data_IF_335286587405
#
_entry.id   IF_335286587405
#
_cell.length_a   1.000
_cell.length_b   1.000
_cell.length_c   1.000
_cell.angle_alpha   90.00
_cell.angle_beta   90.00
_cell.angle_gamma   90.00
#
_symmetry.space_group_name_H-M   'P 1'
#
loop_
_entity.id
_entity.type
_entity.pdbx_description
1 polymer ?
#
# COMPACT_ATOMS: atom_id res chain seq x y z
N UNK A 1 -1.46 -7.20 25.93
CA UNK A 1 -0.63 -6.67 24.12
C UNK A 1 -1.98 -6.26 23.40
N UNK A 2 -1.50 -5.04 23.27
CA UNK A 2 -1.91 -3.97 22.27
C UNK A 2 -1.75 -5.21 21.01
N UNK A 3 -2.65 -5.53 19.94
CA UNK A 3 -2.95 -5.84 18.77
C UNK A 3 -1.27 -5.01 17.86
N UNK A 4 -0.57 -5.68 17.18
CA UNK A 4 0.23 -5.15 15.84
C UNK A 4 -0.69 -4.44 14.72
N UNK A 5 0.18 -3.22 14.05
CA UNK A 5 -0.64 -2.73 13.16
C UNK A 5 -1.14 -3.25 12.16
N UNK A 6 -1.66 -4.05 11.27
CA UNK A 6 -1.64 -4.63 9.85
C UNK A 6 -1.59 -3.52 8.69
N UNK A 7 -0.63 -3.53 8.33
CA UNK A 7 -0.05 -2.99 7.30
C UNK A 7 -0.35 -3.44 6.01
N UNK A 8 -0.60 -3.24 4.86
CA UNK A 8 -0.63 -3.65 3.49
C UNK A 8 0.57 -3.00 2.86
N UNK A 9 1.30 -3.50 2.30
CA UNK A 9 2.20 -2.55 1.04
C UNK A 9 1.73 -3.03 -0.29
N UNK A 10 1.75 -1.52 -0.89
CA UNK A 10 1.90 -1.77 -2.35
C UNK A 10 3.11 -1.98 -3.54
N UNK A 11 2.83 -2.63 -4.16
CA UNK A 11 4.02 -2.82 -5.31
C UNK A 11 5.13 -1.39 -5.28
N UNK A 12 4.55 -0.40 -5.33
CA UNK A 12 5.68 0.87 -5.32
C UNK A 12 6.33 0.92 -3.89
N UNK A 13 6.10 0.21 -2.78
CA UNK A 13 6.65 0.28 -1.94
C UNK A 13 7.66 -0.79 -1.91
N UNK A 14 7.49 -1.98 -2.58
CA UNK A 14 8.44 -3.28 -2.64
C UNK A 14 9.37 -3.13 -3.92
N UNK A 15 9.17 -1.95 -4.77
CA UNK A 15 10.25 -1.50 -5.78
C UNK A 15 10.83 -0.31 -5.33
N UNK A 16 10.28 0.38 -4.43
CA UNK A 16 11.33 1.56 -3.86
C UNK A 16 11.95 0.88 -2.91
N UNK A 17 11.49 -0.10 -2.45
CA UNK A 17 12.56 -0.67 -1.14
C UNK A 17 14.11 -1.18 -1.59
N UNK A 18 13.71 -2.12 -2.77
CA UNK A 18 14.42 -3.03 -3.13
C UNK A 18 15.14 -2.27 -5.24
N UNK A 19 14.81 -0.98 -5.17
CA UNK A 19 15.18 -0.09 -6.31
C UNK A 19 16.71 0.16 -6.32
N UNK A 20 17.31 -0.18 -7.63
CA UNK A 20 18.81 0.17 -7.21
C UNK A 20 18.86 1.86 -7.20
N UNK A 21 19.99 2.62 -7.09
CA UNK A 21 20.70 4.10 -6.65
C UNK A 21 19.84 4.45 -8.18
N UNK A 22 19.74 5.62 -7.66
CA UNK A 22 19.27 6.70 -8.84
C UNK A 22 19.45 8.19 -8.64
N UNK A 23 20.02 8.51 -9.82
CA UNK A 23 20.57 10.01 -9.98
C UNK A 23 19.30 10.98 -9.86
N UNK A 24 17.89 10.39 -9.86
CA UNK A 24 16.93 11.63 -9.37
C UNK A 24 16.14 11.59 -8.17
N UNK A 25 16.69 12.75 -7.62
CA UNK A 25 16.68 13.33 -6.36
C UNK A 25 15.40 12.67 -5.13
N UNK A 26 14.03 12.73 -6.26
CA UNK A 26 12.88 12.56 -5.83
C UNK A 26 12.95 11.08 -5.88
N UNK A 27 12.62 10.17 -6.48
CA UNK A 27 12.97 8.86 -6.36
C UNK A 27 14.13 8.63 -5.56
N UNK A 28 15.30 9.06 -5.16
CA UNK A 28 16.52 8.75 -4.03
C UNK A 28 15.55 8.94 -2.92
N UNK A 29 14.99 10.37 -2.38
CA UNK A 29 14.44 10.62 -1.51
C UNK A 29 13.40 9.52 -1.15
N UNK A 30 12.27 8.87 -1.97
CA UNK A 30 11.25 8.17 -1.39
C UNK A 30 11.86 6.70 -1.50
N UNK A 31 12.99 6.50 -1.95
CA UNK A 31 13.93 4.96 -1.57
C UNK A 31 14.58 5.17 -0.29
N UNK A 32 14.65 6.31 0.11
CA UNK A 32 15.28 6.34 1.69
C UNK A 32 13.87 6.45 2.54
N UNK A 33 12.79 6.69 2.20
CA UNK A 33 11.90 6.99 3.49
C UNK A 33 11.32 5.42 3.56
N UNK A 34 11.23 4.93 2.49
CA UNK A 34 10.95 3.45 2.23
C UNK A 34 11.81 2.49 3.28
N UNK A 35 12.69 2.92 3.03
CA UNK A 35 14.13 1.91 3.73
C UNK A 35 13.82 2.28 4.97
N UNK A 36 14.16 3.56 5.44
CA UNK A 36 13.72 3.87 6.72
C UNK A 36 12.72 3.26 7.84
N UNK A 37 11.71 3.37 6.61
CA UNK A 37 9.85 2.66 7.05
C UNK A 37 9.98 0.95 7.60
N UNK A 38 11.02 0.58 6.23
CA UNK A 38 11.18 -1.05 6.74
C UNK A 38 11.79 -1.58 7.64
N UNK A 39 13.03 -0.62 8.14
CA UNK A 39 14.11 -0.78 9.32
C UNK A 39 13.85 -0.61 10.54
N UNK A 40 13.10 0.54 10.71
CA UNK A 40 12.44 1.19 12.01
C UNK A 40 11.19 0.87 12.73
N UNK A 41 10.01 0.39 11.40
CA UNK A 41 8.94 0.24 11.59
C UNK A 41 8.49 -1.26 11.73
N UNK A 42 9.08 -2.05 10.21
CA UNK A 42 8.63 -3.47 10.64
C UNK A 42 8.21 -4.43 11.57
N UNK A 43 9.00 -4.59 12.18
CA UNK A 43 9.45 -5.39 13.22
C UNK A 43 7.74 -5.40 13.96
N UNK A 44 7.67 -3.91 14.20
CA UNK A 44 5.98 -3.44 15.11
C UNK A 44 5.02 -3.63 14.27
N UNK A 45 4.91 -4.21 13.42
CA UNK A 45 3.61 -4.18 12.20
C UNK A 45 3.80 -5.68 12.06
N UNK A 46 2.70 -6.37 11.23
CA UNK A 46 2.39 -7.33 10.70
C UNK A 46 1.51 -6.68 9.55
N UNK A 47 2.75 -7.17 8.31
CA UNK A 47 2.70 -6.75 6.88
C UNK A 47 2.45 -7.80 6.22
N UNK A 48 1.70 -7.20 5.48
CA UNK A 48 0.65 -7.90 4.36
C UNK A 48 1.10 -7.51 3.12
N UNK A 49 0.99 -8.61 2.00
CA UNK A 49 1.12 -8.09 0.59
C UNK A 49 -0.67 -9.13 0.36
N UNK A 50 -1.19 -8.92 -1.35
CA UNK A 50 -2.22 -9.69 -1.70
C UNK A 50 -1.22 -9.91 -2.84
N UNK A 51 -2.18 -11.10 -3.73
CA UNK A 51 -1.54 -11.61 -5.45
C UNK A 51 -1.34 -10.91 -5.77
N UNK A 52 -2.25 -9.55 -6.51
CA UNK A 52 -2.26 -8.43 -6.99
C UNK A 52 -0.75 -7.54 -6.84
N UNK A 53 0.26 -7.60 -5.67
CA UNK A 53 1.29 -7.15 -5.78
C UNK A 53 2.56 -7.88 -6.11
N UNK A 54 2.23 -9.12 -5.61
CA UNK A 54 2.77 -10.05 -6.50
C UNK A 54 2.93 -10.46 -7.83
N UNK A 55 1.98 -10.43 -8.09
CA UNK A 55 1.89 -10.50 -9.94
C UNK A 55 2.49 -9.41 -10.74
N UNK A 56 1.95 -7.89 -10.03
CA UNK A 56 3.37 -6.47 -10.39
C UNK A 56 4.69 -6.73 -10.16
N UNK A 57 5.17 -7.29 -9.05
CA UNK A 57 6.23 -7.40 -8.76
C UNK A 57 7.11 -8.40 -9.74
N UNK A 58 6.50 -9.32 -10.04
CA UNK A 58 7.03 -10.60 -11.38
C UNK A 58 7.04 -10.12 -12.39
N UNK A 59 7.20 -8.94 -12.88
CA UNK A 59 7.42 -8.31 -14.34
C UNK A 59 8.72 -7.65 -14.43
N UNK A 60 9.57 -7.40 -15.28
CA UNK A 60 10.66 -6.90 -15.45
C UNK A 60 11.91 -7.63 -15.58
N UNK A 61 12.85 -6.91 -15.38
CA UNK A 61 14.44 -7.70 -15.30
C UNK A 61 14.86 -8.81 -14.34
N UNK A 62 15.20 -9.78 -14.79
CA UNK A 62 15.28 -10.72 -14.17
C UNK A 62 15.60 -10.65 -12.58
N UNK A 63 16.96 -9.82 -12.51
CA UNK A 63 17.84 -9.28 -10.97
C UNK A 63 17.03 -8.55 -10.13
N UNK A 64 16.00 -7.44 -10.72
CA UNK A 64 15.05 -6.55 -10.11
C UNK A 64 14.08 -7.92 -9.78
N UNK A 65 13.62 -8.96 -10.20
CA UNK A 65 12.39 -9.57 -10.10
C UNK A 65 12.83 -10.16 -8.74
N UNK A 66 14.04 -10.67 -8.78
CA UNK A 66 15.04 -11.64 -8.17
C UNK A 66 14.94 -11.13 -6.71
N UNK A 67 15.25 -9.34 -6.61
CA UNK A 67 15.44 -8.87 -5.48
C UNK A 67 13.91 -8.59 -4.93
N UNK A 68 12.77 -8.54 -5.73
CA UNK A 68 11.02 -8.29 -4.81
C UNK A 68 10.71 -9.79 -4.25
N UNK A 69 11.32 -10.26 -4.64
CA UNK A 69 10.62 -11.71 -4.79
C UNK A 69 11.16 -11.81 -3.10
N UNK A 70 12.49 -12.00 -2.94
CA UNK A 70 13.05 -11.74 -1.52
C UNK A 70 12.79 -11.19 -0.47
N UNK A 71 11.76 -9.94 -0.70
CA UNK A 71 11.27 -8.99 0.27
C UNK A 71 9.71 -9.72 0.35
N UNK A 72 9.39 -10.43 -0.82
CA UNK A 72 8.04 -10.99 -0.67
C UNK A 72 7.56 -12.03 0.28
N UNK A 73 8.97 -12.83 0.24
CA UNK A 73 8.83 -14.29 0.62
C UNK A 73 8.64 -13.80 2.40
N UNK A 74 9.00 -12.57 2.86
CA UNK A 74 8.97 -12.41 4.15
C UNK A 74 7.68 -11.93 4.56
N UNK A 75 6.85 -11.64 3.64
CA UNK A 75 5.38 -11.03 4.18
C UNK A 75 4.51 -12.09 4.04
N UNK A 76 3.15 -11.71 4.71
CA UNK A 76 2.25 -12.44 4.79
C UNK A 76 1.39 -12.22 3.55
N UNK A 77 0.76 -13.25 2.86
CA UNK A 77 -0.51 -12.70 2.01
C UNK A 77 -1.81 -12.75 2.19
N UNK A 78 -2.54 -11.47 2.12
CA UNK A 78 -4.32 -11.38 1.93
C UNK A 78 -4.80 -12.85 1.20
N UNK A 79 -5.98 -13.33 1.81
CA UNK A 79 -6.61 -14.34 1.26
C UNK A 79 -7.89 -13.79 1.28
N UNK A 80 -7.87 -12.69 0.49
CA UNK A 80 -9.55 -11.15 0.34
C UNK A 80 -10.37 -12.68 -1.11
N UNK A 81 -11.84 -12.53 -0.79
CA UNK A 81 -12.74 -13.22 -1.40
C UNK A 81 -12.40 -12.46 -2.89
N UNK A 82 -12.13 -13.06 -4.18
CA UNK A 82 -11.72 -12.56 -5.16
C UNK A 82 -13.15 -11.97 -5.95
N UNK A 83 -14.22 -12.50 -5.76
CA UNK A 83 -15.45 -11.85 -6.38
C UNK A 83 -15.93 -10.61 -5.42
N UNK A 84 -15.86 -10.98 -4.61
CA UNK A 84 -16.31 -9.52 -3.35
C UNK A 84 -15.04 -8.48 -3.53
N UNK A 85 -13.73 -8.60 -3.85
CA UNK A 85 -12.50 -7.72 -3.96
C UNK A 85 -12.77 -7.09 -5.73
N UNK A 86 -13.32 -8.02 -6.50
CA UNK A 86 -14.07 -7.34 -7.92
C UNK A 86 -15.01 -6.53 -8.21
N UNK A 87 -16.11 -7.17 -7.01
CA UNK A 87 -17.49 -6.25 -7.08
C UNK A 87 -16.93 -4.83 -6.67
N UNK A 88 -16.09 -4.52 -5.22
CA UNK A 88 -16.28 -3.46 -4.82
C UNK A 88 -15.34 -2.25 -5.43
N UNK A 89 -13.75 -2.94 -6.14
CA UNK A 89 -13.17 -2.11 -7.27
C UNK A 89 -13.72 -1.69 -8.06
N UNK A 90 -15.18 -2.83 -8.82
CA UNK A 90 -15.71 -1.81 -9.92
C UNK A 90 -16.57 -0.50 -9.28
N UNK A 91 -16.95 -0.88 -8.18
CA UNK A 91 -17.58 0.83 -7.45
C UNK A 91 -16.87 1.54 -7.23
N UNK A 92 -15.85 1.41 -6.84
CA UNK A 92 -14.70 2.57 -6.79
C UNK A 92 -14.70 2.90 -8.42
N UNK A 93 -14.54 2.39 -9.14
CA UNK A 93 -14.57 3.00 -10.50
C UNK A 93 -15.91 3.80 -11.18
N UNK A 94 -16.70 2.92 -10.75
CA UNK A 94 -17.97 3.43 -11.21
C UNK A 94 -18.34 4.81 -10.76
N UNK A 95 -17.62 4.91 -9.70
CA UNK A 95 -18.19 6.40 -8.84
C UNK A 95 -17.00 7.32 -8.82
N UNK A 96 -16.20 7.19 -9.80
CA UNK A 96 -15.08 7.61 -9.80
C UNK A 96 -14.25 8.47 -8.73
N UNK A 97 -14.12 7.25 -8.23
CA UNK A 97 -13.09 7.09 -6.61
C UNK A 97 -11.47 7.24 -7.59
N UNK A 98 -11.57 6.34 -8.53
CA UNK A 98 -9.76 6.06 -9.26
C UNK A 98 -10.40 6.33 -11.09
N UNK A 99 -9.82 6.70 -11.46
CA UNK A 99 -9.86 6.81 -13.31
C UNK A 99 -10.42 5.21 -13.96
N UNK A 100 -11.00 4.82 -14.70
CA UNK A 100 -11.04 3.98 -15.27
C UNK A 100 -10.13 3.14 -15.81
N UNK A 101 -9.15 3.44 -16.11
CA UNK A 101 -7.63 2.88 -16.28
C UNK A 101 -7.27 1.98 -14.95
N UNK A 102 -7.68 2.47 -13.56
CA UNK A 102 -6.50 2.22 -12.95
C UNK A 102 -7.33 0.74 -11.68
N UNK A 103 -7.85 -0.12 -12.95
CA UNK A 103 -8.09 -0.71 -11.87
C UNK A 103 -7.92 -1.94 -10.56
N UNK A 104 -6.52 -2.06 -10.95
CA UNK A 104 -5.28 -2.62 -10.58
C UNK A 104 -5.29 -1.96 -8.65
N UNK A 105 -5.07 -0.52 -8.97
CA UNK A 105 -4.99 0.34 -8.22
C UNK A 105 -6.16 0.09 -7.23
N UNK A 106 -7.63 0.17 -7.92
CA UNK A 106 -8.71 0.04 -7.21
C UNK A 106 -9.05 -2.06 -6.50
N UNK A 107 -8.18 -2.59 -6.92
CA UNK A 107 -7.97 -4.01 -6.51
C UNK A 107 -7.06 -3.99 -5.01
N UNK A 108 -5.82 -2.96 -5.39
CA UNK A 108 -5.34 -3.19 -3.99
C UNK A 108 -5.93 -2.07 -2.85
N UNK A 109 -6.28 -0.86 -2.87
CA UNK A 109 -7.29 -1.14 -1.91
C UNK A 109 -8.52 -1.23 -1.06
N UNK A 110 -9.23 -2.15 -1.97
CA UNK A 110 -10.51 -3.19 -1.83
C UNK A 110 -10.02 -4.04 -0.88
N UNK A 111 -8.70 -4.90 -1.35
CA UNK A 111 -8.24 -6.29 -0.66
C UNK A 111 -7.74 -5.59 0.69
N UNK A 112 -6.97 -4.63 0.68
CA UNK A 112 -6.45 -4.19 2.25
C UNK A 112 -8.07 -3.66 2.76
N UNK A 113 -8.52 -3.02 2.41
CA UNK A 113 -10.13 -2.64 3.23
C UNK A 113 -10.94 -4.30 3.43
N UNK A 114 -10.99 -5.14 2.68
CA UNK A 114 -11.75 -6.52 2.98
C UNK A 114 -11.21 -7.28 4.25
N UNK A 115 -9.95 -7.39 3.57
CA UNK A 115 -9.24 -7.83 4.39
C UNK A 115 -8.48 -7.23 6.23
N UNK A 116 -9.36 -5.97 6.65
CA UNK A 116 -9.40 -5.42 7.60
C UNK A 116 -7.94 -5.19 7.65
N UNK A 117 -7.25 -4.56 6.90
CA UNK A 117 -5.96 -3.42 7.01
C UNK A 117 -5.99 -2.67 7.88
N UNK A 118 -5.02 -1.59 8.62
CA UNK A 118 -5.27 -0.71 9.32
C UNK A 118 -4.64 0.36 8.53
N UNK A 119 -3.37 0.39 7.85
CA UNK A 119 -2.47 1.17 6.86
C UNK A 119 -2.58 0.39 5.75
N UNK A 120 -2.27 1.06 4.40
CA UNK A 120 -2.19 0.85 3.00
C UNK A 120 -0.70 1.83 2.77
N UNK A 121 0.41 1.55 2.49
CA UNK A 121 1.61 1.98 2.25
C UNK A 121 1.67 2.21 0.80
N UNK A 122 2.17 3.23 0.54
CA UNK A 122 1.86 3.54 -1.63
C UNK A 122 2.67 4.61 -2.10
N UNK A 123 3.26 4.84 -2.58
CA UNK A 123 3.61 5.71 -3.40
C UNK A 123 3.12 6.28 -4.78
N UNK A 124 2.22 5.32 -4.88
CA UNK A 124 0.74 5.99 -5.72
C UNK A 124 0.42 7.15 -5.37
N UNK A 125 0.71 8.58 -5.03
CA UNK A 125 -0.01 9.62 -4.56
C UNK A 125 -1.02 10.05 -6.15
N UNK A 126 -0.83 9.74 -7.09
CA UNK A 126 -1.82 10.54 -8.22
C UNK A 126 -3.27 9.84 -8.06
N UNK A 127 -2.98 8.42 -7.70
CA UNK A 127 -3.99 7.77 -7.68
C UNK A 127 -4.88 7.61 -6.40
N UNK A 128 -3.91 6.41 -5.81
CA UNK A 128 -4.11 5.65 -4.34
C UNK A 128 -4.05 7.05 -3.07
N UNK A 129 -2.98 7.20 -2.98
CA UNK A 129 -2.69 8.65 -1.86
C UNK A 129 -3.00 9.74 -2.41
N UNK A 130 -4.11 10.40 -2.78
CA UNK A 130 -4.55 11.15 -2.92
C UNK A 130 -5.73 11.86 -2.47
N UNK A 131 -5.29 13.21 -1.75
CA UNK A 131 -6.29 14.03 -0.92
C UNK A 131 -7.38 14.04 -1.29
N UNK A 132 -7.57 14.49 -2.86
CA UNK A 132 -8.84 15.16 -3.86
C UNK A 132 -9.78 13.60 -3.67
N UNK A 133 -9.20 12.53 -4.22
CA UNK A 133 -9.94 11.39 -4.30
C UNK A 133 -10.03 10.51 -3.18
N UNK A 134 -9.34 10.57 -2.25
CA UNK A 134 -9.61 9.69 -0.64
C UNK A 134 -10.91 9.71 -0.24
N UNK A 135 -11.52 11.16 0.05
CA UNK A 135 -12.96 11.47 0.70
C UNK A 135 -14.07 10.54 -0.02
N UNK A 136 -13.99 10.13 -1.66
CA UNK A 136 -15.16 9.70 -2.16
C UNK A 136 -14.56 8.13 -2.00
N UNK A 137 -13.35 7.69 -2.10
CA UNK A 137 -12.96 6.19 -1.77
C UNK A 137 -13.09 5.47 -0.54
N UNK A 138 -12.91 6.30 0.66
CA UNK A 138 -13.71 5.72 1.84
C UNK A 138 -15.03 6.02 1.95
N UNK A 139 -16.15 6.81 1.24
CA UNK A 139 -17.26 6.85 1.42
C UNK A 139 -17.78 5.69 0.99
N UNK A 140 -17.57 5.05 -0.46
CA UNK A 140 -17.79 4.00 -1.33
C UNK A 140 -17.36 2.59 -0.42
N UNK A 141 -16.20 2.32 0.17
CA UNK A 141 -15.80 0.78 0.81
C UNK A 141 -16.67 1.49 1.82
N UNK A 142 -16.50 2.24 2.84
CA UNK A 142 -17.50 2.45 4.16
C UNK A 142 -18.82 1.89 3.48
N UNK A 143 -20.04 2.17 2.75
CA UNK A 143 -20.96 2.33 2.28
C UNK A 143 -20.99 0.80 2.23
N UNK A 144 -20.44 0.06 1.61
CA UNK A 144 -20.28 -1.35 1.54
C UNK A 144 -19.91 -2.06 2.87
N UNK A 145 -19.94 -1.62 3.86
CA UNK A 145 -19.86 -2.27 5.15
C UNK A 145 -18.31 -2.62 5.25
N UNK A 146 -17.15 -2.07 5.05
CA UNK A 146 -15.78 -1.90 4.90
C UNK A 146 -15.37 -0.81 5.94
N UNK A 147 -14.30 -0.88 6.60
CA UNK A 147 -13.60 0.10 7.30
C UNK A 147 -12.01 0.44 5.90
N UNK A 148 -12.02 1.38 5.44
CA UNK A 148 -10.95 2.12 4.20
C UNK A 148 -9.64 1.76 5.58
N UNK A 149 -8.64 1.21 4.85
CA UNK A 149 -7.39 1.50 5.78
C UNK A 149 -6.95 3.39 5.74
N UNK A 150 -6.02 3.73 6.27
CA UNK A 150 -5.49 4.56 5.95
C UNK A 150 -4.36 4.47 4.86
N UNK A 151 -4.81 5.68 3.80
CA UNK A 151 -3.74 5.50 2.68
C UNK A 151 -2.64 6.38 2.44
N UNK A 152 -1.71 5.88 2.69
CA UNK A 152 -0.48 7.24 3.07
C UNK A 152 1.16 6.78 2.07
N UNK A 153 2.30 7.46 1.95
CA UNK A 153 3.42 7.26 1.86
C UNK A 153 4.10 6.75 3.37
N UNK A 154 5.15 6.23 2.88
CA UNK A 154 6.33 5.54 4.47
C UNK A 154 6.61 7.23 4.87
N UNK A 155 6.93 7.86 3.98
CA UNK A 155 7.27 9.55 4.64
C UNK A 155 6.44 9.56 5.34
N UNK A 156 4.41 9.83 4.88
CA UNK A 156 3.71 10.65 5.89
C UNK A 156 3.70 9.76 7.32
N UNK A 157 3.30 8.30 6.99
CA UNK A 157 3.91 7.41 8.08
C UNK A 157 4.73 8.27 9.21
N UNK A 158 5.77 8.08 8.84
CA UNK A 158 7.08 8.25 9.47
C UNK A 158 6.81 9.71 10.23
N UNK A 159 6.63 10.80 9.21
CA UNK A 159 6.64 12.31 9.92
C UNK A 159 5.36 12.43 11.24
N UNK A 160 4.33 11.40 10.60
CA UNK A 160 3.35 11.53 11.56
C UNK A 160 3.55 10.84 13.17
N UNK A 161 3.88 9.60 13.23
CA UNK A 161 5.13 8.90 14.40
C UNK A 161 5.43 9.92 14.95
N UNK A 162 6.70 10.58 14.30
CA UNK A 162 7.75 11.47 14.56
C UNK A 162 6.86 13.01 15.80
N UNK A 163 5.39 13.19 14.53
CA UNK A 163 4.94 14.42 16.12
C UNK A 163 4.23 14.01 17.17
N UNK A 164 3.27 12.77 16.91
CA UNK A 164 3.37 11.92 18.25
C UNK A 164 4.28 12.01 19.56
N UNK A 165 5.16 11.21 19.29
CA UNK A 165 6.53 11.36 20.22
C UNK A 165 6.83 12.84 20.41
N UNK A 166 5.99 14.17 19.31
CA UNK A 166 6.86 15.37 20.06
C UNK A 166 5.94 15.90 21.25
N UNK A 167 4.47 15.27 20.82
CA UNK A 167 3.81 16.09 21.82
C UNK A 167 3.51 14.94 23.05
N UNK A 168 4.17 14.15 23.11
CA UNK A 168 4.28 13.26 24.59
C UNK A 168 5.35 14.06 25.36
#
# INVERSE_FOLDING_TARGET
MADKLKVYVESSFVCYLTGDQTANAKISADQAYTRQWWEEEKSACDVYVSKYVIGECAVGRADAVAKRDSILKLLSVIDADSAKVGELAQKLIDGHALPSGETTDALHIVSAAISGMDILLTWNCRHMANPHTLPKTIKIIENAGYRCPWIMTPKTFLDNKNMEVSNA
#
